data_IF_940993820173
#
_entry.id   IF_940993820173
#
_cell.length_a   1.000
_cell.length_b   1.000
_cell.length_c   1.000
_cell.angle_alpha   90.00
_cell.angle_beta   90.00
_cell.angle_gamma   90.00
#
_symmetry.space_group_name_H-M   'P 1'
#
loop_
_entity.id
_entity.type
_entity.pdbx_description
1 polymer ?
#
# COMPACT_ATOMS: atom_id res chain seq x y z
N UNK A 1 -38.30 -10.25 30.38
CA UNK A 1 -37.12 -11.57 30.58
C UNK A 1 -35.58 -10.96 30.29
N UNK A 2 -34.92 -10.52 31.38
CA UNK A 2 -33.26 -10.21 31.06
C UNK A 2 -32.68 -11.34 31.33
N UNK A 3 -32.43 -11.76 30.80
CA UNK A 3 -30.97 -13.24 30.46
C UNK A 3 -30.09 -12.49 31.25
N UNK A 4 -29.91 -12.86 32.71
CA UNK A 4 -29.06 -12.78 33.31
C UNK A 4 -27.89 -13.82 33.62
N UNK A 5 -26.48 -14.05 32.57
CA UNK A 5 -26.15 -15.15 32.43
C UNK A 5 -25.80 -15.52 33.61
N UNK A 6 -25.77 -16.71 33.63
CA UNK A 6 -25.66 -17.46 34.87
C UNK A 6 -24.32 -17.44 35.71
N UNK A 7 -23.09 -17.03 35.00
CA UNK A 7 -22.04 -16.96 35.68
C UNK A 7 -21.61 -15.20 36.04
N UNK A 8 -22.57 -14.36 36.25
CA UNK A 8 -22.63 -13.27 36.42
C UNK A 8 -23.77 -13.54 37.68
N UNK A 9 -24.26 -14.35 37.74
CA UNK A 9 -25.57 -14.56 38.87
C UNK A 9 -24.15 -15.80 40.21
N UNK A 10 -23.92 -16.35 39.83
CA UNK A 10 -23.27 -17.80 40.38
C UNK A 10 -22.06 -16.00 41.34
N UNK A 11 -21.26 -15.94 40.25
CA UNK A 11 -20.09 -14.74 40.48
C UNK A 11 -20.44 -13.70 41.64
N UNK A 12 -21.93 -13.27 41.61
CA UNK A 12 -22.39 -12.12 42.31
C UNK A 12 -22.72 -13.13 44.11
N UNK A 13 -23.44 -14.12 43.90
CA UNK A 13 -23.37 -14.97 45.05
C UNK A 13 -22.03 -15.21 45.95
N UNK A 14 -20.96 -15.70 45.12
CA UNK A 14 -19.88 -16.21 45.73
C UNK A 14 -19.11 -14.67 46.53
N UNK A 15 -19.35 -13.41 46.02
CA UNK A 15 -18.34 -12.85 46.19
C UNK A 15 -19.14 -11.88 47.25
N UNK A 16 -21.18 -12.27 47.46
CA UNK A 16 -21.95 -11.95 48.72
C UNK A 16 -21.81 -12.03 49.62
N UNK A 17 -21.08 -13.64 49.89
CA UNK A 17 -21.54 -14.40 51.03
C UNK A 17 -20.73 -13.62 52.04
N UNK A 18 -21.60 -13.35 53.56
CA UNK A 18 -20.76 -12.49 54.18
C UNK A 18 -19.91 -13.36 54.87
N UNK A 19 -18.73 -12.95 54.58
CA UNK A 19 -17.48 -13.91 55.55
C UNK A 19 -17.31 -12.39 56.79
N UNK A 20 -17.08 -13.55 58.03
CA UNK A 20 -17.38 -12.19 58.90
C UNK A 20 -15.93 -11.77 59.78
N UNK A 21 -14.83 -11.63 58.85
CA UNK A 21 -13.65 -11.67 59.04
C UNK A 21 -13.21 -10.32 57.82
N UNK A 22 -13.35 -9.03 57.93
CA UNK A 22 -13.21 -7.70 56.98
C UNK A 22 -11.88 -8.11 56.47
N UNK A 23 -10.41 -8.48 56.86
CA UNK A 23 -9.36 -8.73 56.84
C UNK A 23 -9.60 -9.89 54.91
N UNK A 24 -10.23 -10.90 55.83
CA UNK A 24 -10.57 -11.83 54.16
C UNK A 24 -11.15 -10.90 53.24
N UNK A 25 -12.22 -10.44 53.88
CA UNK A 25 -12.78 -9.44 52.41
C UNK A 25 -11.67 -8.70 51.36
N UNK A 26 -11.57 -7.31 52.28
CA UNK A 26 -10.34 -6.79 51.84
C UNK A 26 -9.26 -7.58 50.59
N UNK A 27 -8.18 -8.88 51.37
CA UNK A 27 -7.64 -9.54 50.53
C UNK A 27 -8.43 -9.76 48.90
N UNK A 28 -9.66 -10.22 49.23
CA UNK A 28 -10.29 -10.56 47.95
C UNK A 28 -11.11 -9.78 47.02
N UNK A 29 -11.12 -8.56 47.72
CA UNK A 29 -11.49 -7.57 46.69
C UNK A 29 -10.41 -6.65 46.56
N UNK A 30 -9.11 -7.01 46.82
CA UNK A 30 -7.79 -6.64 46.58
C UNK A 30 -7.39 -7.07 45.06
N UNK A 31 -7.51 -8.35 45.36
CA UNK A 31 -7.33 -9.68 44.31
C UNK A 31 -8.24 -9.26 42.84
N UNK A 32 -9.64 -9.46 43.21
CA UNK A 32 -10.41 -9.50 42.06
C UNK A 32 -10.00 -8.06 41.38
N UNK A 33 -9.74 -6.78 42.30
CA UNK A 33 -9.37 -6.02 41.53
C UNK A 33 -8.07 -6.24 40.72
N UNK A 34 -7.33 -6.79 41.19
CA UNK A 34 -5.92 -6.92 40.07
C UNK A 34 -6.37 -7.48 39.12
N UNK A 35 -7.09 -8.87 39.02
CA UNK A 35 -7.37 -9.58 38.40
C UNK A 35 -8.32 -9.31 37.58
N UNK A 36 -8.97 -8.05 37.47
CA UNK A 36 -10.13 -7.07 36.65
C UNK A 36 -9.13 -6.35 36.15
N UNK A 37 -8.31 -5.45 36.43
CA UNK A 37 -7.54 -4.43 35.88
C UNK A 37 -6.00 -5.24 35.09
N UNK A 38 -6.03 -6.67 35.49
CA UNK A 38 -4.98 -7.30 34.68
C UNK A 38 -5.66 -7.67 33.08
N UNK A 39 -6.94 -8.15 32.84
CA UNK A 39 -7.78 -8.57 31.95
C UNK A 39 -8.29 -7.63 31.19
N UNK A 40 -8.45 -6.33 31.97
CA UNK A 40 -8.92 -5.10 31.09
C UNK A 40 -7.34 -4.57 29.93
N UNK A 41 -6.27 -4.65 30.89
CA UNK A 41 -5.31 -4.05 30.62
C UNK A 41 -4.92 -5.19 29.00
N UNK A 42 -5.23 -6.29 28.86
CA UNK A 42 -4.99 -7.20 27.64
C UNK A 42 -5.79 -7.29 26.76
N UNK A 43 -7.34 -7.00 26.90
CA UNK A 43 -8.05 -6.88 26.07
C UNK A 43 -7.82 -5.42 25.54
N UNK A 44 -7.65 -4.42 26.45
CA UNK A 44 -7.55 -2.86 25.73
C UNK A 44 -6.33 -2.87 24.42
N UNK A 45 -4.52 -3.96 25.26
CA UNK A 45 -3.84 -3.67 24.23
C UNK A 45 -4.05 -4.87 22.93
N UNK A 46 -4.26 -5.67 23.22
CA UNK A 46 -5.24 -6.85 21.80
C UNK A 46 -6.32 -6.25 21.39
N UNK A 47 -7.01 -5.55 21.65
CA UNK A 47 -7.85 -4.36 20.65
C UNK A 47 -7.27 -3.00 19.83
N UNK A 48 -6.34 -2.55 20.59
CA UNK A 48 -5.58 -1.63 19.75
C UNK A 48 -4.69 -2.30 18.95
N UNK A 49 -4.05 -3.46 19.43
CA UNK A 49 -3.08 -3.84 18.07
C UNK A 49 -4.28 -4.46 16.73
N UNK A 50 -5.12 -4.90 17.16
CA UNK A 50 -5.71 -5.57 16.38
C UNK A 50 -6.35 -4.50 15.30
N UNK A 51 -7.03 -2.88 15.75
CA UNK A 51 -6.89 -2.08 14.85
C UNK A 51 -6.07 -1.57 14.09
N UNK A 52 -4.48 -1.56 15.10
CA UNK A 52 -3.68 -1.09 14.09
C UNK A 52 -3.33 -1.78 12.78
N UNK A 53 -3.07 -3.73 13.22
CA UNK A 53 -3.24 -4.70 12.14
C UNK A 53 -4.33 -3.94 11.08
N UNK A 54 -5.28 -4.07 11.31
CA UNK A 54 -6.23 -4.23 10.37
C UNK A 54 -6.19 -2.81 9.09
N UNK A 55 -5.69 -1.64 10.11
CA UNK A 55 -5.49 -0.20 9.34
C UNK A 55 -4.43 -0.42 8.53
N UNK A 56 -3.45 -0.89 9.07
CA UNK A 56 -2.24 -1.10 8.24
C UNK A 56 -2.25 -1.68 6.95
N UNK A 57 -2.93 -3.31 7.45
CA UNK A 57 -2.90 -3.72 5.93
C UNK A 57 -4.28 -3.49 4.94
N UNK A 58 -5.07 -2.72 5.33
CA UNK A 58 -6.47 -1.89 4.71
C UNK A 58 -5.45 -0.84 3.57
N UNK A 59 -4.21 -0.37 4.57
CA UNK A 59 -3.50 0.82 3.28
C UNK A 59 -2.26 0.07 2.79
N UNK A 60 -1.75 -1.05 3.41
CA UNK A 60 -0.42 -1.41 2.42
C UNK A 60 -1.68 -2.66 1.22
N UNK A 61 -1.86 -3.35 1.68
CA UNK A 61 -2.84 -4.54 0.40
C UNK A 61 -3.62 -3.55 -0.43
N UNK A 62 -3.80 -1.97 0.19
CA UNK A 62 -4.85 -1.72 -1.47
C UNK A 62 -3.92 -1.34 -2.41
N UNK A 63 -2.62 -0.82 -2.58
CA UNK A 63 -1.69 -0.38 -3.24
C UNK A 63 -0.70 -2.02 -4.04
N UNK A 64 -0.62 -2.74 -3.37
CA UNK A 64 0.20 -3.89 -3.51
C UNK A 64 -0.76 -4.91 -4.17
N UNK A 65 -0.28 -5.63 -5.45
CA UNK A 65 -1.05 -6.63 -5.93
C UNK A 65 -0.85 -7.93 -5.23
N UNK A 66 -2.30 -8.36 -4.74
CA UNK A 66 -2.54 -9.94 -4.33
C UNK A 66 -1.73 -10.96 -4.80
N UNK A 67 -1.86 -10.77 -6.00
CA UNK A 67 -0.54 -11.99 -7.04
C UNK A 67 0.09 -11.03 -8.48
N UNK A 68 1.08 -11.47 -8.61
CA UNK A 68 1.57 -11.12 -10.01
C UNK A 68 2.21 -12.15 -11.11
N UNK A 69 1.39 -12.17 -11.89
CA UNK A 69 2.10 -13.27 -12.83
C UNK A 69 3.08 -13.07 -14.05
N UNK A 70 4.37 -13.59 -13.64
CA UNK A 70 5.34 -13.26 -14.52
C UNK A 70 5.73 -13.91 -15.18
N UNK A 71 5.65 -13.88 -16.40
CA UNK A 71 5.83 -14.53 -17.30
C UNK A 71 7.87 -14.27 -17.93
N UNK A 72 8.41 -15.00 -18.50
CA UNK A 72 9.40 -15.62 -18.78
C UNK A 72 10.07 -14.54 -19.93
N UNK A 73 9.04 -14.05 -20.56
CA UNK A 73 9.11 -12.94 -21.73
C UNK A 73 8.41 -11.98 -21.18
N UNK A 74 8.57 -10.77 -21.94
CA UNK A 74 7.42 -9.88 -22.01
C UNK A 74 6.26 -10.30 -22.74
N UNK A 75 5.22 -9.78 -21.86
CA UNK A 75 3.50 -10.23 -22.41
C UNK A 75 3.25 -9.34 -23.23
N UNK A 76 3.36 -9.66 -24.68
CA UNK A 76 2.86 -8.79 -25.54
C UNK A 76 1.28 -8.05 -25.52
N UNK A 77 0.52 -9.70 -25.41
CA UNK A 77 -1.16 -9.43 -25.14
C UNK A 77 -1.10 -10.17 -23.84
N UNK A 78 -1.07 -9.13 -23.09
CA UNK A 78 -1.77 -9.55 -21.76
C UNK A 78 -2.98 -9.44 -21.51
N UNK A 79 -4.40 -8.77 -22.67
CA UNK A 79 -5.55 -9.33 -23.00
C UNK A 79 -6.02 -10.81 -22.28
N UNK A 80 -5.10 -11.21 -23.41
CA UNK A 80 -4.98 -12.66 -23.49
C UNK A 80 -5.17 -13.73 -22.57
N UNK A 81 -4.02 -12.75 -21.49
CA UNK A 81 -3.98 -13.81 -20.41
C UNK A 81 -5.20 -13.39 -19.36
N UNK A 82 -5.11 -12.26 -19.22
CA UNK A 82 -6.35 -11.48 -18.60
C UNK A 82 -7.82 -12.48 -18.70
N UNK A 83 -7.89 -12.56 -20.28
CA UNK A 83 -9.44 -13.75 -20.18
C UNK A 83 -9.20 -14.85 -19.92
N UNK A 84 -7.91 -15.63 -19.85
CA UNK A 84 -8.32 -16.87 -18.89
C UNK A 84 -8.41 -16.81 -17.48
N UNK A 85 -7.82 -15.58 -16.96
CA UNK A 85 -7.46 -15.95 -15.73
C UNK A 85 -8.87 -15.29 -15.01
N UNK A 86 -9.59 -13.97 -15.54
CA UNK A 86 -11.29 -13.55 -15.00
C UNK A 86 -12.38 -14.48 -15.35
N UNK A 87 -11.98 -15.70 -15.97
CA UNK A 87 -12.85 -16.99 -15.90
C UNK A 87 -12.67 -17.40 -14.42
N UNK A 88 -11.80 -16.74 -13.36
CA UNK A 88 -11.38 -17.40 -12.33
C UNK A 88 -12.53 -16.30 -11.22
N UNK A 89 -13.57 -17.18 -10.38
CA UNK A 89 -14.05 -16.19 -9.29
C UNK A 89 -13.44 -15.66 -8.59
N UNK A 90 -12.64 -15.80 -8.23
CA UNK A 90 -12.02 -15.13 -7.03
C UNK A 90 -11.25 -13.78 -7.37
N UNK A 91 -11.01 -13.45 -8.87
CA UNK A 91 -10.33 -12.72 -9.58
C UNK A 91 -11.54 -11.42 -9.61
N UNK A 92 -10.96 -10.42 -8.90
CA UNK A 92 -12.05 -9.11 -9.02
C UNK A 92 -11.22 -8.17 -9.76
N UNK A 93 -10.25 -7.81 -10.44
CA UNK A 93 -9.54 -7.09 -11.50
C UNK A 93 -8.04 -7.59 -11.87
N UNK A 94 -8.21 -7.18 -12.49
CA UNK A 94 -6.61 -7.09 -13.57
C UNK A 94 -5.98 -5.94 -14.14
N UNK A 95 -4.44 -5.58 -13.73
CA UNK A 95 -3.93 -4.18 -14.85
C UNK A 95 -2.60 -5.23 -14.91
N UNK A 96 -1.97 -4.37 -16.11
CA UNK A 96 -0.39 -4.83 -16.54
C UNK A 96 0.27 -3.63 -15.92
N UNK A 97 0.76 -4.13 -15.53
CA UNK A 97 2.34 -3.55 -14.67
C UNK A 97 3.94 -3.87 -15.32
N UNK A 98 4.54 -2.77 -15.26
CA UNK A 98 5.60 -2.79 -16.16
C UNK A 98 6.75 -2.23 -14.69
N UNK A 99 7.55 -2.90 -14.56
CA UNK A 99 8.74 -2.39 -13.17
C UNK A 99 10.03 -2.05 -13.88
N UNK A 100 10.04 -0.64 -13.29
CA UNK A 100 11.64 -0.32 -13.48
C UNK A 100 12.18 -0.04 -12.58
N UNK A 101 13.43 0.25 -12.47
CA UNK A 101 14.40 0.66 -11.59
C UNK A 101 15.88 1.61 -12.54
N UNK A 102 15.23 2.55 -11.67
CA UNK A 102 16.11 4.02 -12.01
C UNK A 102 16.79 4.75 -11.11
N UNK A 103 16.79 5.97 -11.96
CA UNK A 103 17.69 6.96 -10.47
C UNK A 103 16.33 8.42 -10.91
N UNK A 104 16.31 8.99 -10.53
CA UNK A 104 15.52 10.31 -10.55
C UNK A 104 16.35 11.26 -10.72
N UNK A 105 16.23 12.41 -11.43
CA UNK A 105 17.18 13.39 -11.55
C UNK A 105 16.41 15.09 -11.25
N UNK A 106 16.99 15.63 -10.49
CA UNK A 106 15.76 17.05 -10.23
C UNK A 106 16.63 17.66 -9.74
N UNK A 107 17.61 19.25 -10.40
CA UNK A 107 18.26 20.03 -9.47
C UNK A 107 19.49 19.62 -9.01
N UNK A 108 19.81 18.85 -9.85
CA UNK A 108 21.48 17.98 -8.99
C UNK A 108 21.02 17.41 -8.62
N UNK A 109 20.28 17.12 -7.79
CA UNK A 109 20.03 15.75 -6.64
C UNK A 109 19.52 14.69 -7.03
N UNK A 110 19.76 13.61 -6.79
CA UNK A 110 19.74 12.19 -7.31
C UNK A 110 19.26 11.01 -6.41
N UNK A 111 18.47 10.50 -6.60
CA UNK A 111 17.58 9.17 -5.86
C UNK A 111 17.42 8.37 -6.21
N UNK A 112 17.60 6.88 -5.89
CA UNK A 112 17.12 5.92 -6.54
C UNK A 112 15.48 5.59 -6.54
N UNK A 113 15.50 5.08 -7.76
CA UNK A 113 13.55 5.05 -7.28
C UNK A 113 13.25 3.84 -7.89
N UNK A 114 11.92 3.49 -7.60
CA UNK A 114 11.17 2.13 -8.49
C UNK A 114 9.93 2.74 -8.98
N UNK A 115 9.94 2.58 -10.67
CA UNK A 115 8.67 3.06 -11.75
C UNK A 115 8.07 2.02 -11.82
N UNK A 116 6.84 2.31 -12.18
CA UNK A 116 5.85 0.75 -11.73
C UNK A 116 4.82 1.90 -13.75
N UNK A 117 5.30 1.11 -15.01
CA UNK A 117 4.19 1.71 -15.64
C UNK A 117 2.90 1.21 -15.44
N UNK A 118 2.10 2.00 -15.54
CA UNK A 118 0.64 1.36 -15.25
C UNK A 118 -0.44 1.44 -16.45
N UNK A 119 -1.14 1.11 -16.86
CA UNK A 119 -2.89 1.25 -17.44
C UNK A 119 -3.62 2.45 -16.81
N UNK A 120 -3.69 3.39 -16.66
CA UNK A 120 -4.76 4.32 -15.93
C UNK A 120 -5.85 3.56 -15.71
N UNK A 121 -6.64 3.03 -16.78
CA UNK A 121 -7.83 2.51 -16.42
C UNK A 121 -7.95 1.29 -15.94
N UNK A 122 -7.38 0.26 -15.98
CA UNK A 122 -7.01 -0.96 -15.56
C UNK A 122 -6.60 -0.70 -13.99
N UNK A 123 -5.83 0.04 -14.11
CA UNK A 123 -5.47 0.26 -12.62
C UNK A 123 -6.38 1.07 -11.33
N UNK A 124 -7.31 1.65 -11.92
CA UNK A 124 -8.30 2.12 -11.49
C UNK A 124 -9.42 1.34 -10.73
N UNK A 125 -9.25 0.16 -11.24
CA UNK A 125 -10.26 -1.14 -10.54
C UNK A 125 -9.90 -1.88 -9.61
N UNK A 126 -8.36 -2.28 -9.55
CA UNK A 126 -7.86 -2.84 -8.68
C UNK A 126 -6.65 -1.73 -7.87
N UNK A 127 -6.48 -1.16 -7.69
CA UNK A 127 -5.38 0.11 -6.71
C UNK A 127 -6.11 1.23 -6.32
N UNK A 128 -6.18 1.49 -5.18
CA UNK A 128 -6.64 2.87 -4.78
C UNK A 128 -5.83 3.89 -4.66
N UNK A 129 -4.67 4.13 -5.62
CA UNK A 129 -3.86 4.71 -5.66
C UNK A 129 -4.46 6.15 -6.32
N UNK A 130 -5.63 5.73 -7.42
CA UNK A 130 -6.41 7.17 -7.54
C UNK A 130 -7.28 7.48 -6.76
N UNK A 131 -7.82 7.21 -5.44
CA UNK A 131 -8.86 7.73 -4.16
C UNK A 131 -7.86 8.04 -3.77
N UNK A 132 -6.02 8.30 -3.56
CA UNK A 132 -5.06 9.07 -2.62
C UNK A 132 -4.28 9.73 -3.30
N UNK A 133 -5.18 10.89 -4.42
CA UNK A 133 -4.14 11.78 -5.02
C UNK A 133 -4.43 12.67 -4.03
N UNK A 134 -3.36 13.39 -4.20
CA UNK A 134 -3.59 14.69 -3.28
C UNK A 134 -3.49 16.26 -4.26
N UNK A 135 -3.01 15.87 -5.11
CA UNK A 135 -3.22 16.67 -6.44
C UNK A 135 -3.04 16.05 -7.85
N UNK A 136 -3.55 16.61 -9.02
CA UNK A 136 -3.42 16.00 -10.32
C UNK A 136 -4.81 14.84 -10.20
N UNK A 137 -4.98 13.97 -11.36
CA UNK A 137 -5.88 12.99 -11.85
C UNK A 137 -4.87 11.71 -12.49
N UNK A 138 -5.58 10.45 -12.43
CA UNK A 138 -4.80 9.51 -12.50
C UNK A 138 -5.30 9.48 -14.67
N UNK A 139 -6.00 9.90 -14.74
CA UNK A 139 -6.37 10.52 -16.35
C UNK A 139 -5.67 11.69 -17.28
N UNK A 140 -4.56 12.14 -16.05
CA UNK A 140 -3.38 13.09 -16.73
C UNK A 140 -2.52 12.54 -17.29
N UNK A 141 -2.38 10.98 -17.10
CA UNK A 141 -1.10 10.08 -18.05
C UNK A 141 -1.78 9.95 -19.23
N UNK A 142 -1.80 10.33 -20.25
CA UNK A 142 -1.97 9.94 -21.42
C UNK A 142 -0.60 9.34 -22.17
N UNK A 143 -0.70 8.48 -22.89
CA UNK A 143 0.19 7.95 -23.72
C UNK A 143 1.48 9.17 -24.34
N UNK A 144 2.09 8.93 -24.22
CA UNK A 144 2.95 9.78 -25.34
C UNK A 144 3.39 11.27 -24.86
N UNK A 145 2.86 11.65 -23.35
CA UNK A 145 3.32 13.01 -22.70
C UNK A 145 4.22 12.51 -21.55
N UNK A 146 4.70 11.31 -21.47
CA UNK A 146 5.54 11.15 -20.27
C UNK A 146 5.25 11.94 -18.68
N UNK A 147 3.96 11.63 -18.87
CA UNK A 147 3.01 11.98 -17.13
C UNK A 147 3.72 10.85 -16.27
N UNK A 148 4.30 11.70 -14.77
CA UNK A 148 4.30 10.87 -13.64
C UNK A 148 3.53 11.05 -13.04
N UNK A 149 2.99 10.29 -11.55
CA UNK A 149 2.19 10.56 -10.26
C UNK A 149 3.49 10.11 -9.61
N UNK A 150 3.76 10.99 -8.76
CA UNK A 150 4.82 10.75 -7.35
C UNK A 150 4.25 10.55 -6.41
N UNK A 151 4.72 9.72 -5.13
CA UNK A 151 4.63 9.93 -3.42
C UNK A 151 5.08 10.91 -3.07
N UNK A 152 4.16 11.84 -2.25
CA UNK A 152 4.06 13.11 -1.41
C UNK A 152 5.53 13.19 -1.36
N UNK A 153 6.19 11.96 -0.58
CA UNK A 153 7.43 11.89 0.60
C UNK A 153 8.73 12.48 -0.73
N UNK A 154 8.54 12.08 -1.71
CA UNK A 154 9.42 12.07 -2.99
C UNK A 154 9.24 13.38 -3.22
N UNK A 155 7.88 14.02 -3.84
CA UNK A 155 7.53 15.51 -4.20
C UNK A 155 7.90 16.59 -3.11
N UNK A 156 8.18 16.39 -1.54
CA UNK A 156 8.37 17.20 -0.75
C UNK A 156 9.73 17.28 -0.67
N UNK A 157 10.74 15.64 -0.43
CA UNK A 157 12.13 16.01 -0.42
C UNK A 157 12.75 16.21 -1.47
N UNK A 158 11.97 16.66 -3.03
CA UNK A 158 12.85 17.17 -4.33
C UNK A 158 11.99 18.43 -4.28
N UNK A 159 10.77 19.00 -3.30
CA UNK A 159 10.41 20.21 -3.65
C UNK A 159 9.89 20.36 -5.46
N UNK A 160 9.34 19.27 -5.57
CA UNK A 160 8.40 19.29 -6.70
C UNK A 160 7.02 19.79 -6.40
N UNK A 161 6.24 20.38 -7.61
CA UNK A 161 5.31 20.38 -7.56
C UNK A 161 4.53 19.70 -9.02
N UNK A 162 2.92 19.75 -8.95
CA UNK A 162 2.34 19.52 -10.50
C UNK A 162 3.12 20.36 -11.69
N UNK A 163 3.44 19.94 -12.73
CA UNK A 163 3.83 20.47 -13.82
C UNK A 163 5.72 20.47 -13.89
N UNK A 164 5.69 20.34 -12.89
CA UNK A 164 7.76 20.30 -12.81
C UNK A 164 8.05 19.51 -13.72
N UNK A 165 9.24 19.27 -14.31
CA UNK A 165 9.64 18.12 -15.01
C UNK A 165 11.71 18.09 -14.15
N UNK A 166 10.72 16.68 -14.31
CA UNK A 166 12.13 15.44 -13.92
C UNK A 166 12.79 15.00 -15.40
N UNK A 167 14.11 14.38 -14.56
CA UNK A 167 14.38 13.49 -15.27
C UNK A 167 15.11 12.09 -14.57
N UNK A 168 14.53 10.70 -15.33
CA UNK A 168 14.14 9.74 -15.02
C UNK A 168 15.72 9.12 -15.45
N UNK A 169 16.99 8.53 -14.93
CA UNK A 169 18.08 7.82 -15.84
C UNK A 169 17.75 6.22 -15.23
N UNK A 170 17.65 5.61 -16.70
CA UNK A 170 17.33 3.86 -16.55
C UNK A 170 18.77 3.40 -17.33
N UNK A 171 19.30 3.07 -16.35
CA UNK A 171 20.44 1.79 -16.98
C UNK A 171 20.23 0.51 -18.02
N UNK A 172 20.32 1.04 -19.44
CA UNK A 172 19.99 -0.25 -20.34
C UNK A 172 20.91 -0.76 -20.43
N UNK A 173 21.26 -1.84 -20.23
CA UNK A 173 21.75 -2.95 -20.09
C UNK A 173 21.75 -3.00 -22.06
N UNK A 174 22.86 -2.41 -22.83
CA UNK A 174 23.12 -2.77 -24.16
C UNK A 174 23.96 -3.85 -24.79
N UNK A 175 23.88 -4.66 -25.61
CA UNK A 175 24.43 -5.87 -26.09
C UNK A 175 25.44 -5.57 -27.04
N UNK A 176 25.89 -4.22 -26.41
CA UNK A 176 27.16 -3.59 -27.69
C UNK A 176 28.35 -3.93 -26.59
N UNK A 177 28.82 -4.13 -27.11
CA UNK A 177 30.57 -4.26 -26.61
C UNK A 177 31.14 -3.06 -25.90
N UNK A 178 30.38 -1.69 -25.89
CA UNK A 178 30.43 -0.60 -25.21
C UNK A 178 30.30 -0.65 -23.79
N UNK A 179 29.39 -1.46 -23.33
CA UNK A 179 28.92 -1.34 -22.05
C UNK A 179 27.32 -1.09 -21.61
N UNK A 180 27.19 -0.28 -20.43
CA UNK A 180 25.75 0.20 -19.91
C UNK A 180 25.47 1.57 -20.33
N UNK A 181 24.58 1.55 -21.57
CA UNK A 181 24.01 3.13 -21.80
C UNK A 181 23.02 3.71 -21.08
N UNK A 182 23.15 4.56 -20.02
CA UNK A 182 21.79 5.07 -19.38
C UNK A 182 21.23 5.85 -20.03
N UNK A 183 19.66 5.80 -20.66
CA UNK A 183 18.76 6.07 -21.18
C UNK A 183 18.32 7.20 -20.23
N UNK A 184 17.99 8.92 -20.53
CA UNK A 184 17.67 9.15 -20.30
C UNK A 184 16.28 9.88 -20.75
N UNK A 185 15.27 10.17 -19.66
CA UNK A 185 13.71 10.54 -20.32
C UNK A 185 13.33 11.59 -19.38
N UNK A 186 12.63 12.14 -20.14
CA UNK A 186 12.30 13.67 -19.33
C UNK A 186 10.74 13.26 -18.69
N UNK A 187 10.06 13.45 -17.48
CA UNK A 187 8.68 13.09 -17.19
C UNK A 187 8.20 14.42 -17.00
N UNK A 188 6.95 14.41 -16.86
CA UNK A 188 6.11 15.64 -16.30
C UNK A 188 5.36 15.52 -15.15
N UNK A 189 5.48 15.70 -13.94
CA UNK A 189 4.60 15.37 -12.75
C UNK A 189 3.35 15.95 -13.13
N UNK A 190 2.43 15.27 -13.15
CA UNK A 190 1.28 15.35 -13.30
C UNK A 190 -0.08 14.62 -12.19
N UNK A 191 0.35 14.61 -11.40
CA UNK A 191 -0.03 14.17 -9.70
C UNK A 191 0.84 13.56 -8.94
N UNK A 192 0.78 13.91 -7.62
CA UNK A 192 0.80 13.49 -6.12
C UNK A 192 0.03 12.65 -5.67
N UNK A 193 0.04 11.60 -5.19
CA UNK A 193 -0.72 11.02 -3.98
C UNK A 193 -0.01 10.40 -2.71
N UNK A 194 -0.57 10.17 -1.84
CA UNK A 194 -0.18 9.89 -0.29
C UNK A 194 -0.93 8.74 0.14
N UNK A 195 -0.40 7.76 0.40
CA UNK A 195 -1.22 6.69 1.46
C UNK A 195 -0.47 6.81 2.76
N UNK A 196 0.52 7.18 3.10
CA UNK A 196 1.15 7.45 4.41
C UNK A 196 1.73 6.42 4.49
N UNK A 197 2.11 5.37 4.22
CA UNK A 197 3.75 4.50 4.27
C UNK A 197 4.65 5.01 3.77
N UNK A 198 5.40 4.13 4.01
CA UNK A 198 7.33 4.09 3.03
C UNK A 198 7.04 3.86 2.03
N UNK A 199 6.16 3.85 1.32
CA UNK A 199 5.91 3.82 0.16
C UNK A 199 5.34 4.71 -0.43
N UNK A 200 5.24 5.71 -0.02
CA UNK A 200 5.08 7.63 -0.90
C UNK A 200 6.69 7.95 -0.91
N UNK A 201 7.58 6.47 -0.45
CA UNK A 201 9.33 7.52 -0.79
C UNK A 201 9.56 6.46 -1.99
N UNK A 202 9.13 5.65 -2.55
CA UNK A 202 9.75 4.77 -3.49
C UNK A 202 8.75 4.33 -4.62
N UNK A 203 7.41 4.73 -4.48
CA UNK A 203 6.59 4.41 -5.77
C UNK A 203 6.70 5.17 -6.55
N UNK A 204 6.33 5.22 -8.32
CA UNK A 204 5.98 6.04 -8.59
C UNK A 204 5.37 4.94 -10.04
N UNK A 205 4.21 5.68 -10.16
CA UNK A 205 3.68 5.14 -11.27
C UNK A 205 3.73 6.38 -13.00
N UNK A 206 3.72 5.49 -14.02
CA UNK A 206 4.23 6.13 -15.18
C UNK A 206 3.00 5.52 -16.23
N UNK A 207 2.59 5.97 -17.40
CA UNK A 207 1.59 5.63 -18.22
C UNK A 207 2.52 4.61 -18.86
N UNK A 208 2.81 3.49 -19.85
CA UNK A 208 3.07 2.24 -20.14
C UNK A 208 2.80 3.10 -21.65
N UNK A 209 3.39 3.34 -22.91
CA UNK A 209 3.22 2.64 -24.12
C UNK A 209 2.81 1.56 -24.07
N UNK A 210 1.96 1.24 -24.93
CA UNK A 210 1.12 -0.02 -25.13
C UNK A 210 1.53 -0.21 -26.61
N UNK A 211 2.67 -0.67 -26.86
CA UNK A 211 3.07 -1.33 -28.57
C UNK A 211 4.55 -0.42 -28.92
N UNK A 212 5.17 -1.42 -29.68
CA UNK A 212 5.62 -1.73 -30.90
C UNK A 212 7.39 -0.25 -30.52
N UNK A 213 7.92 -0.57 -29.66
CA UNK A 213 9.21 0.15 -29.61
C UNK A 213 10.35 -0.73 -28.82
N UNK A 214 10.23 -1.83 -28.21
CA UNK A 214 11.32 -2.56 -28.04
C UNK A 214 12.00 -3.77 -29.61
N UNK A 215 11.55 -3.20 -30.10
CA UNK A 215 12.35 -3.63 -31.86
C UNK A 215 13.54 -3.05 -32.40
N UNK A 216 14.35 -2.90 -31.86
CA UNK A 216 15.99 -2.93 -32.97
C UNK A 216 17.13 -3.28 -32.12
#
# INVERSE_FOLDING_TARGET
MMFRPISVFIGSRYTRAKRRNHFISFISLTSLIGLALGVLAMIMVLSVMNGFQREMSARILGMVPHATVIGEQPLDDWQAVAARLSAHPQIVGMAPVTQLEGMLSFKGSMQPIQISGIDPQAEAQVSIVGERLVGGSLDALKPGEYGVIIGLMTARRFGLKLGDKLTLIVPEVSSSPGGVTPRMQRLNVVGVFKVGADLDGSLRSEERRVGKECRS
#
